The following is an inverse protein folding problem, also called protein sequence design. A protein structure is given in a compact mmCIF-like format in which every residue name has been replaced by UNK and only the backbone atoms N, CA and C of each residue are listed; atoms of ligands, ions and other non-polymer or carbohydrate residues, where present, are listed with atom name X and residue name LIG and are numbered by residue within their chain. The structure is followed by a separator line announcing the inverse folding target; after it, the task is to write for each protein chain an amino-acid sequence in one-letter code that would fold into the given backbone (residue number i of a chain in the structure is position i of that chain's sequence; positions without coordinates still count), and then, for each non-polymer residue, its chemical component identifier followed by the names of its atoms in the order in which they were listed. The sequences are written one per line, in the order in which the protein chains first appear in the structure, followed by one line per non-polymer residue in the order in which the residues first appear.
data_IF_153711616137
#
_entry.id   IF_153711616137
#
_cell.length_a   1.000
_cell.length_b   1.000
_cell.length_c   1.000
_cell.angle_alpha   90.00
_cell.angle_beta   90.00
_cell.angle_gamma   90.00
#
_symmetry.space_group_name_H-M   'P 1'
#
loop_
_entity.id
_entity.type
_entity.pdbx_description
1 polymer ?
#
# COMPACT_ATOMS: atom_id res chain seq x y z
N UNK A 1 3.11 -18.76 -19.40
CA UNK A 1 1.32 -19.63 -19.25
C UNK A 1 0.84 -18.44 -18.27
N UNK A 2 0.80 -18.39 -17.14
CA UNK A 2 -0.25 -17.06 -16.48
C UNK A 2 0.19 -15.97 -16.69
N UNK A 3 1.32 -15.22 -16.56
CA UNK A 3 1.36 -13.96 -16.30
C UNK A 3 1.59 -13.57 -17.61
N UNK A 4 2.35 -14.49 -19.30
CA UNK A 4 2.34 -14.62 -20.80
C UNK A 4 0.84 -14.17 -21.37
N UNK A 5 -0.23 -15.35 -20.51
CA UNK A 5 -1.72 -15.26 -20.70
C UNK A 5 -2.55 -13.68 -20.72
N UNK A 6 -1.96 -12.90 -19.80
CA UNK A 6 -2.08 -11.91 -18.97
C UNK A 6 -1.92 -10.81 -19.85
N UNK A 7 -0.67 -10.85 -21.20
CA UNK A 7 -0.03 -10.12 -21.80
C UNK A 7 0.92 -9.00 -20.79
N UNK A 8 1.15 -9.67 -19.21
CA UNK A 8 1.94 -9.09 -18.26
C UNK A 8 1.59 -7.67 -18.16
N UNK A 9 0.21 -7.25 -18.51
CA UNK A 9 -0.26 -6.01 -18.22
C UNK A 9 -1.21 -6.29 -16.75
N UNK A 10 -0.92 -5.09 -15.74
CA UNK A 10 -1.33 -5.20 -14.36
C UNK A 10 -2.30 -5.45 -14.23
N UNK A 11 -3.60 -4.62 -14.82
CA UNK A 11 -4.52 -4.46 -14.80
C UNK A 11 -5.50 -5.85 -15.04
N UNK A 12 -5.13 -6.32 -16.16
CA UNK A 12 -5.26 -7.50 -16.23
C UNK A 12 -4.90 -8.72 -14.92
N UNK A 13 -3.97 -8.94 -14.94
CA UNK A 13 -2.83 -9.70 -13.95
C UNK A 13 -4.34 -9.10 -12.43
N UNK A 14 -4.34 -8.15 -12.25
CA UNK A 14 -5.04 -8.47 -10.94
C UNK A 14 -6.58 -8.90 -10.80
N UNK A 15 -7.12 -8.47 -11.89
CA UNK A 15 -8.43 -9.05 -12.48
C UNK A 15 -8.52 -10.91 -12.18
N UNK A 16 -7.71 -11.43 -13.26
CA UNK A 16 -7.88 -12.60 -13.15
C UNK A 16 -7.28 -13.60 -11.72
N UNK A 17 -6.42 -12.61 -10.74
CA UNK A 17 -5.80 -13.28 -9.69
C UNK A 17 -7.29 -13.31 -8.77
N UNK A 18 -8.00 -12.20 -8.88
CA UNK A 18 -9.59 -11.73 -7.82
C UNK A 18 -10.77 -12.57 -8.52
N UNK A 19 -10.66 -13.20 -9.80
CA UNK A 19 -11.86 -13.63 -10.66
C UNK A 19 -11.44 -15.05 -10.61
N UNK A 20 -11.10 -15.43 -11.19
CA UNK A 20 -10.40 -16.77 -12.08
C UNK A 20 -10.59 -17.63 -10.79
N UNK A 21 -11.36 -18.97 -11.56
CA UNK A 21 -12.29 -20.25 -10.43
C UNK A 21 -11.82 -21.51 -11.44
N UNK A 22 -11.57 -22.33 -10.80
CA UNK A 22 -12.04 -23.74 -11.62
C UNK A 22 -12.85 -24.72 -11.08
N UNK A 23 -13.96 -25.44 -11.48
CA UNK A 23 -14.61 -26.49 -10.37
C UNK A 23 -14.21 -27.65 -9.99
N UNK A 24 -14.51 -27.81 -8.59
CA UNK A 24 -13.89 -28.68 -7.72
C UNK A 24 -15.15 -29.27 -7.36
N UNK A 25 -15.40 -30.78 -7.82
CA UNK A 25 -16.69 -31.11 -7.07
C UNK A 25 -17.85 -30.87 -7.90
N UNK A 26 -18.18 -29.78 -8.62
CA UNK A 26 -19.07 -29.04 -9.18
C UNK A 26 -19.02 -27.75 -8.45
N UNK A 27 -17.77 -27.26 -7.43
CA UNK A 27 -18.38 -25.78 -6.28
C UNK A 27 -17.52 -25.34 -6.71
N UNK A 28 -17.02 -23.52 -7.33
CA UNK A 28 -16.32 -22.84 -8.05
C UNK A 28 -14.77 -22.31 -7.18
N UNK A 29 -13.93 -23.00 -7.37
CA UNK A 29 -12.82 -22.71 -6.30
C UNK A 29 -11.68 -21.32 -7.02
N UNK A 30 -11.12 -20.95 -6.35
CA UNK A 30 -10.48 -19.89 -6.80
C UNK A 30 -8.86 -20.43 -7.23
N UNK A 31 -8.42 -20.06 -8.35
CA UNK A 31 -7.34 -20.43 -9.04
C UNK A 31 -5.99 -19.91 -7.82
N UNK A 32 -6.29 -18.48 -7.61
CA UNK A 32 -5.21 -17.81 -6.84
C UNK A 32 -5.60 -17.33 -5.43
N UNK A 33 -6.02 -18.42 -4.58
CA UNK A 33 -6.51 -17.87 -3.37
C UNK A 33 -5.95 -17.13 -2.03
N UNK A 34 -4.67 -16.87 -2.60
CA UNK A 34 -3.94 -16.16 -1.54
C UNK A 34 -3.27 -14.99 -2.05
N UNK A 35 -3.20 -14.85 -3.62
CA UNK A 35 -3.26 -13.17 -4.05
C UNK A 35 -4.08 -12.34 -4.39
N UNK A 36 -5.33 -13.16 -3.90
CA UNK A 36 -6.32 -12.07 -4.89
C UNK A 36 -7.15 -11.05 -4.24
N UNK A 37 -6.73 -11.14 -2.79
CA UNK A 37 -6.56 -9.77 -1.64
C UNK A 37 -5.80 -8.55 -2.21
N UNK A 38 -6.36 -7.04 -2.22
CA UNK A 38 -6.47 -5.82 -2.52
C UNK A 38 -5.07 -5.54 -1.42
N UNK A 39 -4.33 -6.46 -1.00
CA UNK A 39 -2.99 -6.13 -0.20
C UNK A 39 -2.28 -6.94 -1.29
N UNK A 40 -2.42 -7.84 -1.15
CA UNK A 40 -1.18 -8.98 -1.87
C UNK A 40 -1.19 -9.34 -2.85
N UNK A 41 -2.52 -9.28 -4.38
CA UNK A 41 -1.99 -8.75 -5.57
C UNK A 41 -1.09 -7.91 -5.81
N UNK A 42 -1.43 -6.53 -5.72
CA UNK A 42 -0.28 -5.48 -6.14
C UNK A 42 1.07 -5.64 -5.51
N UNK A 43 1.21 -6.30 -4.16
CA UNK A 43 2.34 -6.67 -3.29
C UNK A 43 3.13 -7.60 -4.54
N UNK A 44 2.77 -8.52 -5.00
CA UNK A 44 2.82 -9.83 -5.86
C UNK A 44 3.67 -9.10 -6.87
N UNK A 45 2.94 -8.15 -7.94
CA UNK A 45 3.45 -7.71 -9.13
C UNK A 45 4.49 -6.52 -8.37
N UNK A 46 4.69 -6.10 -7.85
CA UNK A 46 5.90 -5.45 -6.96
C UNK A 46 6.98 -5.81 -7.25
N UNK A 47 6.44 -7.01 -6.38
CA UNK A 47 8.02 -8.05 -6.22
C UNK A 47 8.38 -8.74 -7.05
N UNK A 48 7.60 -8.54 -7.49
CA UNK A 48 8.04 -9.87 -9.34
C UNK A 48 9.24 -8.35 -10.23
N UNK A 49 8.58 -7.25 -9.96
CA UNK A 49 9.40 -6.47 -10.60
C UNK A 49 10.53 -5.70 -10.24
N UNK A 50 10.32 -5.74 -9.01
CA UNK A 50 11.67 -5.35 -8.04
C UNK A 50 12.67 -6.08 -7.48
N UNK A 51 11.68 -7.42 -7.30
CA UNK A 51 12.94 -8.23 -6.69
C UNK A 51 13.42 -9.25 -7.57
N UNK A 52 12.49 -9.44 -8.78
CA UNK A 52 12.20 -10.37 -9.35
C UNK A 52 13.15 -10.05 -10.78
N UNK A 53 12.92 -8.34 -11.22
CA UNK A 53 13.83 -7.28 -11.96
C UNK A 53 12.94 -7.84 -13.29
N UNK A 54 11.62 -8.52 -13.33
CA UNK A 54 11.03 -8.54 -14.11
C UNK A 54 10.34 -7.40 -15.03
N UNK A 55 10.87 -6.56 -16.15
CA UNK A 55 10.94 -5.47 -16.76
C UNK A 55 9.58 -5.70 -18.11
N UNK A 56 8.84 -6.66 -18.36
CA UNK A 56 7.61 -6.85 -19.43
C UNK A 56 6.53 -6.13 -18.72
N UNK A 57 6.15 -5.68 -17.26
CA UNK A 57 5.19 -5.24 -17.13
C UNK A 57 4.49 -4.32 -17.63
N UNK A 58 3.21 -3.86 -18.25
CA UNK A 58 2.71 -3.12 -18.86
C UNK A 58 1.76 -2.54 -17.67
N UNK A 59 1.51 -1.49 -18.09
CA UNK A 59 0.13 -0.06 -17.01
C UNK A 59 0.14 -0.32 -15.61
N UNK A 60 1.43 -0.29 -15.22
CA UNK A 60 1.42 0.26 -13.68
C UNK A 60 1.31 0.68 -12.60
N UNK A 61 1.17 1.74 -13.93
CA UNK A 61 0.26 3.22 -12.88
C UNK A 61 -0.94 3.05 -12.49
N UNK A 62 -1.65 1.56 -13.31
CA UNK A 62 -3.09 1.96 -13.12
C UNK A 62 -3.06 0.36 -11.61
N UNK A 63 -1.92 0.73 -11.36
CA UNK A 63 -1.85 -0.69 -9.81
C UNK A 63 -2.04 0.32 -8.41
N UNK A 64 -2.99 0.24 -7.85
CA UNK A 64 -3.08 0.70 -6.53
C UNK A 64 -2.11 -0.13 -5.45
N UNK A 65 -1.23 0.90 -4.56
CA UNK A 65 -0.79 0.69 -3.49
C UNK A 65 -0.96 -0.39 -2.62
N UNK A 66 -0.05 -1.50 -2.43
CA UNK A 66 -0.69 -2.45 -1.27
C UNK A 66 -0.33 -2.43 0.07
N UNK A 67 -1.69 -1.72 0.76
CA UNK A 67 -1.88 -1.28 1.91
C UNK A 67 -2.45 -1.94 3.14
N UNK A 68 -0.94 -2.21 4.24
CA UNK A 68 -1.04 -2.76 5.33
C UNK A 68 -0.93 -2.16 6.36
N UNK A 69 -0.71 -2.18 7.72
CA UNK A 69 -1.10 -1.51 8.62
C UNK A 69 0.22 -0.53 9.21
N UNK A 70 1.81 -1.11 7.91
CA UNK A 70 2.67 -0.63 8.28
C UNK A 70 2.21 0.93 7.04
N UNK A 71 2.34 1.04 6.00
CA UNK A 71 1.82 1.97 4.63
C UNK A 71 1.14 2.75 5.62
N UNK A 72 -0.61 2.07 6.35
CA UNK A 72 -1.50 2.97 6.83
C UNK A 72 -0.32 4.02 8.03
N UNK A 73 0.38 3.21 8.72
CA UNK A 73 0.48 4.09 9.69
C UNK A 73 1.78 5.41 9.51
N UNK A 74 2.28 4.69 8.55
CA UNK A 74 2.96 5.95 7.61
C UNK A 74 2.38 6.95 6.81
N UNK A 75 1.68 6.64 6.67
CA UNK A 75 0.38 7.42 5.68
C UNK A 75 -0.30 8.32 6.63
N UNK A 76 -0.73 8.26 7.43
CA UNK A 76 -1.53 8.70 8.67
C UNK A 76 -0.52 10.11 9.57
N UNK A 77 1.22 9.40 10.04
CA UNK A 77 2.09 10.17 10.65
C UNK A 77 2.45 11.30 9.37
N UNK A 78 2.33 11.06 7.98
CA UNK A 78 3.07 11.73 6.60
C UNK A 78 1.42 12.81 6.74
N UNK A 79 0.37 12.53 7.21
CA UNK A 79 -0.98 13.27 7.17
C UNK A 79 -1.39 13.04 5.90
N UNK A 80 -1.34 12.38 5.31
CA UNK A 80 -2.04 11.44 3.89
C UNK A 80 -3.71 11.56 4.82
N UNK A 81 -3.77 10.94 5.36
CA UNK A 81 -5.30 11.22 6.48
C UNK A 81 -4.79 12.08 7.25
N UNK A 82 -5.97 12.72 7.64
CA UNK A 82 -6.18 14.07 8.26
C UNK A 82 -7.70 14.05 9.36
N UNK A 83 -7.59 15.17 10.11
CA UNK A 83 -9.20 15.20 11.13
C UNK A 83 -9.56 14.00 12.09
N UNK A 84 -10.89 14.08 12.40
CA UNK A 84 -10.98 12.81 13.14
C UNK A 84 -11.72 11.68 12.74
N UNK A 85 -10.82 10.84 12.94
CA UNK A 85 -11.55 9.51 12.28
C UNK A 85 -11.05 8.18 13.92
N UNK A 86 -12.35 7.26 13.96
CA UNK A 86 -12.12 6.44 14.60
C UNK A 86 -12.77 4.84 14.15
N UNK A 87 -12.08 4.18 13.89
CA UNK A 87 -12.81 2.75 13.12
C UNK A 87 -12.17 1.79 13.05
N UNK A 88 -12.78 0.83 12.22
CA UNK A 88 -12.00 -0.49 11.36
C UNK A 88 -10.58 0.06 10.42
N UNK A 89 -9.54 -0.60 11.10
CA UNK A 89 -8.31 -0.13 10.07
C UNK A 89 -8.65 -0.24 8.75
N UNK A 90 -9.48 -1.65 8.38
CA UNK A 90 -9.53 -1.46 6.67
C UNK A 90 -10.20 -0.55 6.39
N UNK A 91 -11.39 -0.22 6.95
CA UNK A 91 -12.11 0.98 6.15
C UNK A 91 -11.47 2.00 5.67
N UNK A 92 -10.23 2.45 6.35
CA UNK A 92 -9.55 3.70 5.69
C UNK A 92 -8.57 3.20 4.46
N UNK A 93 -8.25 1.68 4.25
CA UNK A 93 -7.33 1.30 3.25
C UNK A 93 -8.00 1.74 1.46
N UNK A 94 -8.88 2.07 1.66
CA UNK A 94 -9.42 2.39 0.26
C UNK A 94 -8.84 4.37 0.00
N UNK A 95 -8.95 4.72 1.09
CA UNK A 95 -8.59 5.98 1.27
C UNK A 95 -7.40 6.29 1.12
N UNK A 96 -6.66 5.78 1.88
CA UNK A 96 -5.26 5.32 1.91
C UNK A 96 -4.29 5.27 0.00
N UNK A 97 -4.94 4.32 -0.49
CA UNK A 97 -4.98 3.43 -1.65
C UNK A 97 -5.40 4.80 -2.74
N UNK A 98 -6.09 5.61 -2.89
CA UNK A 98 -6.60 7.00 -3.72
C UNK A 98 -5.84 8.06 -3.22
N UNK A 99 -5.72 8.21 -2.31
CA UNK A 99 -4.67 9.55 -2.17
C UNK A 99 -3.58 9.08 -2.32
N UNK A 100 -2.67 7.68 -2.35
CA UNK A 100 -1.33 8.20 -3.02
C UNK A 100 -0.87 7.69 -4.42
N UNK A 101 -2.65 7.08 -5.16
CA UNK A 101 -2.74 7.12 -6.25
C UNK A 101 -2.79 7.92 -7.13
N UNK A 102 -3.15 9.33 -7.05
CA UNK A 102 -3.53 10.45 -7.41
C UNK A 102 -1.93 11.51 -6.68
N UNK A 103 -1.89 11.03 -5.22
CA UNK A 103 -0.78 11.93 -4.69
C UNK A 103 0.71 12.03 -5.68
N UNK A 104 1.10 10.72 -6.38
CA UNK A 104 2.23 10.34 -7.14
C UNK A 104 2.05 11.00 -8.78
N UNK A 105 0.94 11.52 -9.17
CA UNK A 105 0.41 11.66 -10.41
C UNK A 105 1.62 12.77 -10.83
N UNK A 106 2.20 12.79 -11.99
CA UNK A 106 3.21 13.84 -12.41
C UNK A 106 4.46 13.81 -11.87
N UNK A 107 4.71 13.26 -10.55
CA UNK A 107 5.76 13.10 -10.11
C UNK A 107 7.02 12.66 -10.85
N UNK A 108 8.18 12.77 -11.43
CA UNK A 108 9.07 12.26 -11.74
C UNK A 108 10.19 11.75 -10.81
N UNK A 109 10.76 10.70 -10.90
CA UNK A 109 11.60 9.59 -10.04
C UNK A 109 12.77 9.12 -11.31
N UNK A 110 14.32 9.13 -11.39
CA UNK A 110 14.88 8.79 -11.75
C UNK A 110 14.69 8.60 -13.56
N UNK A 111 14.15 9.94 -14.12
CA UNK A 111 13.74 10.32 -15.58
C UNK A 111 12.55 9.32 -15.51
N UNK A 112 11.42 8.82 -14.80
CA UNK A 112 10.39 8.03 -15.26
C UNK A 112 9.11 8.60 -14.78
N UNK A 113 8.40 8.30 -14.50
CA UNK A 113 7.05 9.14 -13.65
C UNK A 113 7.00 7.81 -12.44
N UNK A 114 6.46 8.63 -11.37
CA UNK A 114 6.17 7.84 -10.07
C UNK A 114 4.79 7.09 -9.71
N UNK A 115 4.72 5.73 -9.80
CA UNK A 115 3.59 5.13 -9.80
C UNK A 115 3.72 4.71 -8.36
N UNK A 116 2.05 4.43 -7.92
CA UNK A 116 1.55 4.06 -6.55
C UNK A 116 2.48 3.27 -5.87
N UNK A 117 2.68 1.75 -6.86
CA UNK A 117 3.87 0.83 -6.17
C UNK A 117 4.87 0.93 -5.99
N UNK A 118 5.77 2.30 -6.01
CA UNK A 118 6.72 2.61 -5.58
C UNK A 118 7.13 3.40 -4.10
N UNK A 119 6.17 3.89 -3.62
CA UNK A 119 5.85 4.01 -2.36
C UNK A 119 5.83 3.10 -1.32
N UNK A 120 5.17 1.90 -1.98
CA UNK A 120 4.91 0.75 -1.09
C UNK A 120 6.18 0.57 0.29
N UNK A 121 7.23 0.36 -0.34
CA UNK A 121 8.11 0.05 0.07
C UNK A 121 9.28 1.11 0.78
N UNK A 122 8.93 2.11 0.90
CA UNK A 122 9.65 3.39 1.46
C UNK A 122 8.66 3.69 2.64
N UNK A 123 7.42 3.48 2.69
CA UNK A 123 6.51 3.79 3.90
C UNK A 123 6.38 2.62 4.51
N UNK A 124 6.80 1.40 3.96
CA UNK A 124 6.81 0.12 5.15
C UNK A 124 7.98 0.38 5.38
N UNK A 125 8.80 0.37 5.48
CA UNK A 125 10.16 0.89 5.89
C UNK A 125 10.22 2.15 7.34
N UNK A 126 9.47 2.86 6.59
CA UNK A 126 9.38 4.53 7.53
C UNK A 126 8.90 3.85 9.01
N UNK A 127 7.86 3.57 8.24
CA UNK A 127 6.57 3.03 9.87
C UNK A 127 7.80 1.92 10.40
N UNK A 128 8.08 0.90 10.05
CA UNK A 128 8.88 -0.66 10.89
C UNK A 128 9.90 0.29 11.63
N UNK A 129 10.56 1.34 10.88
CA UNK A 129 11.86 1.43 12.11
C UNK A 129 11.98 3.31 11.96
N UNK A 130 10.76 3.94 12.02
CA UNK A 130 10.30 4.64 12.13
C UNK A 130 9.21 5.22 13.04
N UNK A 131 8.03 5.69 12.19
CA UNK A 131 6.64 5.64 12.90
C UNK A 131 6.18 4.98 14.00
N UNK A 132 6.81 3.68 14.12
CA UNK A 132 6.02 2.35 14.96
C UNK A 132 6.84 3.03 16.48
N UNK A 133 7.32 3.75 16.66
CA UNK A 133 8.24 4.58 17.50
C UNK A 133 6.97 5.83 18.32
N UNK A 134 6.73 6.04 17.36
CA UNK A 134 5.75 7.07 17.88
C UNK A 134 4.41 7.23 18.90
N UNK A 135 4.81 7.81 19.80
CA UNK A 135 3.59 7.71 20.52
C UNK A 135 2.39 8.16 20.65
N UNK A 136 1.51 7.13 20.76
CA UNK A 136 0.26 7.19 19.64
C UNK A 136 -0.45 8.68 20.06
N UNK A 137 -0.82 8.87 21.74
CA UNK A 137 -1.67 9.89 22.07
C UNK A 137 -0.56 11.16 22.05
N UNK A 138 0.50 11.44 21.87
CA UNK A 138 1.15 12.78 22.14
C UNK A 138 1.49 13.24 20.73
N UNK A 139 1.65 12.20 20.27
CA UNK A 139 2.64 12.32 18.86
C UNK A 139 4.40 12.63 18.86
N UNK A 140 4.50 12.43 19.85
CA UNK A 140 6.26 12.31 20.13
C UNK A 140 6.68 11.11 19.47
N UNK A 141 7.95 11.43 19.36
CA UNK A 141 8.75 10.41 18.81
C UNK A 141 10.22 10.82 19.19
N UNK A 142 11.20 9.30 19.51
CA UNK A 142 12.62 9.37 20.18
C UNK A 142 13.07 9.16 18.75
N UNK A 143 12.72 8.78 17.24
CA UNK A 143 13.72 8.87 16.01
C UNK A 143 13.38 10.25 15.29
N UNK A 144 13.01 11.59 16.00
CA UNK A 144 12.86 12.76 15.50
C UNK A 144 13.90 12.82 15.18
N UNK A 145 14.89 13.06 15.65
CA UNK A 145 16.79 13.95 15.40
C UNK A 145 17.03 13.11 14.13
N UNK A 146 16.47 11.77 14.01
CA UNK A 146 17.68 10.98 12.74
C UNK A 146 16.45 10.63 11.83
N UNK A 147 15.29 11.13 11.43
CA UNK A 147 14.34 10.52 11.05
C UNK A 147 14.40 11.77 9.55
N UNK A 148 14.38 11.98 8.37
CA UNK A 148 14.59 13.00 7.69
C UNK A 148 13.00 13.26 6.94
N UNK A 149 11.92 12.12 7.38
CA UNK A 149 10.75 12.90 6.90
C UNK A 149 10.58 13.82 8.08
N UNK A 150 11.34 13.75 9.55
CA UNK A 150 10.05 14.50 10.55
C UNK A 150 9.20 15.90 9.80
N UNK A 151 9.93 17.16 9.26
CA UNK A 151 9.16 17.83 9.00
C UNK A 151 8.34 17.44 8.12
N UNK A 152 7.35 16.64 7.81
CA UNK A 152 6.14 16.29 6.85
C UNK A 152 5.77 15.75 8.25
N UNK A 153 5.99 15.35 9.32
CA UNK A 153 4.66 14.14 10.17
C UNK A 153 3.98 15.75 11.21
N UNK A 154 2.79 15.07 11.13
CA UNK A 154 1.88 15.90 11.66
C UNK A 154 1.67 15.72 13.09
N UNK A 155 1.57 16.33 13.65
CA UNK A 155 1.22 16.66 14.98
C UNK A 155 -0.45 15.86 15.58
N UNK A 156 -0.79 15.52 16.68
CA UNK A 156 -2.20 15.07 17.03
C UNK A 156 -1.97 13.75 17.34
N UNK A 157 -2.83 13.07 17.99
CA UNK A 157 -3.19 11.59 18.06
C UNK A 157 -3.49 11.17 16.90
N UNK A 158 -2.72 9.55 16.81
CA UNK A 158 -2.89 8.49 15.96
C UNK A 158 -2.40 7.20 16.17
N UNK A 159 -2.96 6.40 16.80
CA UNK A 159 -3.47 5.12 17.32
C UNK A 159 -4.28 4.15 16.02
N UNK A 160 -2.74 3.36 16.16
CA UNK A 160 -2.83 2.48 15.05
C UNK A 160 -2.49 0.84 15.96
N UNK A 161 -3.73 -0.14 16.16
CA UNK A 161 -4.10 -1.05 16.42
C UNK A 161 -4.44 -2.01 15.02
N UNK A 162 -4.17 -3.58 15.25
CA UNK A 162 -4.03 -4.37 14.11
C UNK A 162 -5.78 -4.21 13.51
N UNK A 163 -6.47 -3.95 14.08
CA UNK A 163 -7.70 -4.00 13.97
C UNK A 163 -8.88 -2.80 13.66
N UNK A 164 -7.96 -1.89 14.39
CA UNK A 164 -8.53 -0.06 14.33
C UNK A 164 -7.33 0.85 14.12
N UNK A 165 -8.07 2.04 13.87
CA UNK A 165 -7.44 3.10 13.50
C UNK A 165 -8.42 4.41 14.63
N UNK A 166 -7.51 5.57 15.09
CA UNK A 166 -7.94 6.30 16.04
C UNK A 166 -6.85 7.17 15.22
N UNK A 167 -7.17 8.57 14.48
CA UNK A 167 -6.60 9.60 14.09
C UNK A 167 -7.54 11.07 15.18
N UNK A 168 -6.61 12.29 15.82
CA UNK A 168 -7.13 13.19 15.90
C UNK A 168 -5.91 14.25 15.68
N UNK A 169 -6.62 14.77 14.43
CA UNK A 169 -5.09 15.63 13.68
C UNK A 169 -5.51 16.78 13.03
#
# INVERSE_FOLDING_TARGET
VFLNDCHWDGPTILSRLKLDTHPVKGTPQWDYPYLRGDKIGPLWIRMLRDNANISHFSNLDKIPIPVDIHVARASACLGVIRGNYSGSLNDIFPKIRSAWFEGVKGIQIDNREMIALDVDEPLWHLSKYGCTYRNDITGSCPKQHTCEMKSYCIEGKIAITRNNIEIDT
#
